data_IF_074860441761
#
_entry.id   IF_074860441761
#
_cell.length_a   1.000
_cell.length_b   1.000
_cell.length_c   1.000
_cell.angle_alpha   90.00
_cell.angle_beta   90.00
_cell.angle_gamma   90.00
#
_symmetry.space_group_name_H-M   'P 1'
#
loop_
_entity.id
_entity.type
_entity.pdbx_description
1 polymer ?
#
# COMPACT_ATOMS: atom_id res chain seq x y z
N UNK A 1 11.21 -13.26 -10.36
CA UNK A 1 11.30 -11.85 -9.99
C UNK A 1 10.36 -10.91 -10.33
N UNK A 2 10.42 -10.53 -9.00
CA UNK A 2 8.98 -9.55 -8.57
C UNK A 2 9.75 -8.26 -8.73
N UNK A 3 9.09 -8.16 -10.54
CA UNK A 3 9.79 -6.77 -11.36
C UNK A 3 8.46 -5.64 -10.68
N UNK A 4 9.75 -4.79 -10.38
CA UNK A 4 9.27 -3.18 -10.17
C UNK A 4 9.30 -2.18 -10.95
N UNK A 5 8.61 -1.13 -11.51
CA UNK A 5 8.40 -0.02 -12.50
C UNK A 5 8.64 1.26 -11.64
N UNK A 6 9.70 2.05 -11.35
CA UNK A 6 9.72 3.69 -10.90
C UNK A 6 8.90 4.40 -11.81
N UNK A 7 7.91 5.01 -11.36
CA UNK A 7 7.38 6.18 -12.24
C UNK A 7 7.45 7.19 -10.56
N UNK A 8 7.66 8.40 -11.31
CA UNK A 8 7.49 10.17 -10.73
C UNK A 8 8.50 9.72 -8.86
N UNK A 9 9.07 8.52 -8.62
CA UNK A 9 9.92 8.58 -7.50
C UNK A 9 8.85 7.79 -7.01
N UNK A 10 7.87 6.70 -7.14
CA UNK A 10 7.22 5.85 -6.55
C UNK A 10 7.28 4.67 -7.28
N UNK A 11 7.17 3.29 -6.43
CA UNK A 11 7.19 2.20 -7.23
C UNK A 11 6.04 1.12 -7.91
N UNK A 12 5.72 0.89 -8.30
CA UNK A 12 4.73 0.11 -9.27
C UNK A 12 5.02 -1.80 -9.43
N UNK A 13 4.45 -2.27 -9.47
CA UNK A 13 5.05 -3.95 -8.93
C UNK A 13 3.44 -3.95 -10.47
N UNK A 14 3.89 -4.15 -11.27
CA UNK A 14 2.83 -4.58 -12.38
C UNK A 14 1.65 -5.84 -12.39
N UNK A 15 2.50 -6.86 -12.03
CA UNK A 15 2.06 -8.09 -12.03
C UNK A 15 1.19 -8.19 -11.10
N UNK A 16 0.91 -7.56 -9.89
CA UNK A 16 0.87 -7.44 -8.61
C UNK A 16 -0.95 -7.05 -8.73
N UNK A 17 -0.37 -5.83 -9.54
CA UNK A 17 -1.87 -4.76 -9.51
C UNK A 17 -1.28 -3.45 -8.03
N UNK A 18 -0.04 -3.00 -8.17
CA UNK A 18 -0.10 -2.93 -6.75
C UNK A 18 1.07 -1.69 -6.72
N UNK A 19 0.87 0.25 -6.23
CA UNK A 19 1.85 0.81 -5.94
C UNK A 19 1.92 1.17 -4.40
N UNK A 20 3.36 2.04 -4.54
CA UNK A 20 3.62 1.86 -2.99
C UNK A 20 3.77 3.70 -3.23
N UNK A 21 2.56 4.20 -2.12
CA UNK A 21 2.70 5.08 -2.36
C UNK A 21 2.73 6.54 -2.93
N UNK A 22 2.11 6.13 -4.38
CA UNK A 22 1.54 6.96 -5.08
C UNK A 22 0.98 8.13 -5.13
N UNK A 23 1.97 9.41 -5.26
CA UNK A 23 0.77 10.32 -5.26
C UNK A 23 -0.51 11.19 -5.90
N UNK A 24 -0.30 10.68 -7.18
CA UNK A 24 -1.30 10.83 -8.39
C UNK A 24 -2.79 9.86 -7.74
N UNK A 25 -3.74 9.87 -7.84
CA UNK A 25 -4.74 9.86 -7.90
C UNK A 25 -4.74 7.78 -8.80
N UNK A 26 -4.92 7.19 -8.29
CA UNK A 26 -4.63 5.80 -8.79
C UNK A 26 -6.60 4.74 -8.53
N UNK A 27 -7.25 5.68 -9.83
CA UNK A 27 -8.70 5.27 -10.04
C UNK A 27 -8.87 3.80 -10.84
N UNK A 28 -7.81 2.70 -11.64
CA UNK A 28 -7.96 1.97 -12.37
C UNK A 28 -8.28 0.68 -11.67
N UNK A 29 -7.43 -0.44 -11.84
CA UNK A 29 -7.62 -1.95 -11.10
C UNK A 29 -6.47 -1.77 -10.10
N UNK A 30 -5.69 -0.94 -9.63
CA UNK A 30 -4.32 -1.36 -8.89
C UNK A 30 -5.02 -1.00 -7.48
N UNK A 31 -4.27 -1.81 -6.34
CA UNK A 31 -4.18 -1.33 -4.98
C UNK A 31 -3.41 -0.48 -4.90
N UNK A 32 -3.17 0.61 -3.83
CA UNK A 32 -2.09 1.30 -3.24
C UNK A 32 -1.76 1.21 -1.90
N UNK A 33 -0.85 0.69 -1.78
CA UNK A 33 0.09 0.87 -0.14
C UNK A 33 0.27 1.85 0.36
N UNK A 34 -0.51 2.58 1.07
CA UNK A 34 -0.03 4.00 2.01
C UNK A 34 0.27 3.58 3.00
N UNK A 35 1.82 3.77 3.26
CA UNK A 35 2.43 3.84 4.34
C UNK A 35 2.14 4.44 6.01
N UNK A 36 1.82 5.52 5.08
CA UNK A 36 1.19 6.66 6.51
C UNK A 36 0.66 8.00 6.24
N UNK A 37 -0.48 8.74 6.64
CA UNK A 37 -1.10 9.92 6.40
C UNK A 37 -0.27 11.35 5.96
N UNK A 38 0.97 11.31 5.74
CA UNK A 38 1.29 12.70 4.93
C UNK A 38 0.84 12.71 3.72
N UNK A 39 0.84 14.04 2.81
CA UNK A 39 0.63 14.72 1.99
C UNK A 39 0.84 14.37 0.92
N UNK A 40 2.26 13.97 0.81
CA UNK A 40 3.33 13.23 0.03
C UNK A 40 2.82 11.97 -0.64
N UNK A 41 2.22 11.33 0.37
CA UNK A 41 2.16 9.93 0.48
C UNK A 41 0.49 9.31 0.46
N UNK A 42 -0.18 10.41 0.36
CA UNK A 42 -1.71 10.08 0.06
C UNK A 42 -2.05 10.82 -0.92
N UNK A 43 -3.11 10.19 -2.01
CA UNK A 43 -4.14 10.85 -3.15
C UNK A 43 -5.25 10.00 -3.03
N UNK A 44 -6.42 10.45 -4.11
CA UNK A 44 -7.57 10.05 -4.37
C UNK A 44 -7.43 8.73 -4.57
N UNK A 45 -7.08 7.58 -3.99
CA UNK A 45 -6.86 6.52 -4.82
C UNK A 45 -8.07 5.67 -4.49
N UNK A 46 -8.70 4.52 -5.77
CA UNK A 46 -9.67 4.11 -5.36
C UNK A 46 -9.84 2.69 -3.97
N UNK A 47 -8.95 1.78 -4.05
CA UNK A 47 -8.53 0.60 -3.38
C UNK A 47 -6.96 1.06 -2.74
N UNK A 48 -6.91 1.01 -1.61
CA UNK A 48 -6.16 1.49 -0.56
C UNK A 48 -5.93 -0.21 0.49
N UNK A 49 -4.81 0.23 1.17
CA UNK A 49 -4.15 -1.13 2.02
C UNK A 49 -3.30 -0.06 2.88
N UNK A 50 -3.49 -0.42 3.99
CA UNK A 50 -3.23 0.55 5.11
C UNK A 50 -3.90 0.02 6.82
N UNK A 51 -2.81 0.46 7.46
CA UNK A 51 -2.68 0.49 8.82
C UNK A 51 -4.37 1.56 9.36
N UNK A 52 -4.36 0.92 10.51
CA UNK A 52 -6.03 1.36 11.14
C UNK A 52 -5.99 3.03 11.34
N UNK A 53 -5.03 3.66 11.90
CA UNK A 53 -4.61 5.10 12.29
C UNK A 53 -4.85 5.64 10.66
N UNK A 54 -3.57 5.03 9.90
CA UNK A 54 -3.89 5.59 9.02
C UNK A 54 -4.79 5.98 8.03
N UNK A 55 -6.07 4.48 8.07
CA UNK A 55 -7.09 5.05 7.36
C UNK A 55 -8.09 5.96 7.89
N UNK A 56 -7.82 6.53 9.28
CA UNK A 56 -8.92 7.06 10.22
C UNK A 56 -8.42 8.25 9.35
N UNK A 57 -6.56 9.08 9.47
CA UNK A 57 -6.19 9.83 9.05
C UNK A 57 -6.62 10.55 7.20
N UNK A 58 -6.17 9.10 6.71
CA UNK A 58 -6.92 9.55 5.55
C UNK A 58 -8.22 10.16 4.88
N UNK A 59 -9.18 9.28 5.80
CA UNK A 59 -10.41 9.98 5.88
C UNK A 59 -10.30 11.74 6.42
N UNK A 60 -10.12 11.79 7.16
CA UNK A 60 -10.52 12.93 7.80
C UNK A 60 -9.53 13.80 6.67
N UNK A 61 -8.64 13.83 6.04
CA UNK A 61 -7.95 14.68 5.16
C UNK A 61 -8.18 14.93 3.92
N UNK A 62 -8.85 13.87 3.56
CA UNK A 62 -9.33 13.74 2.06
C UNK A 62 -11.23 13.27 2.12
N UNK A 63 -11.57 12.77 2.61
CA UNK A 63 -13.02 12.16 2.95
C UNK A 63 -13.27 11.63 1.75
N UNK A 64 -14.49 11.39 1.29
CA UNK A 64 -14.94 10.46 0.38
C UNK A 64 -15.02 9.19 0.28
N UNK A 65 -15.36 8.25 -0.57
CA UNK A 65 -15.61 6.96 -0.48
C UNK A 65 -14.28 5.99 -1.04
N UNK A 66 -13.57 4.88 -0.10
CA UNK A 66 -12.98 4.60 -1.23
C UNK A 66 -12.93 2.97 -0.14
N UNK A 67 -12.15 1.76 -1.27
CA UNK A 67 -12.64 0.55 -0.91
C UNK A 67 -10.95 0.34 0.40
N UNK A 68 -11.42 -0.18 1.09
CA UNK A 68 -10.00 -0.07 1.96
C UNK A 68 -9.77 -1.65 2.75
N UNK A 69 -8.44 -2.09 2.71
CA UNK A 69 -7.99 -2.94 3.31
C UNK A 69 -7.14 -2.63 4.43
N UNK A 70 -7.84 -2.38 5.52
CA UNK A 70 -7.50 -2.23 6.41
C UNK A 70 -6.82 -3.08 7.56
N UNK A 71 -5.48 -3.47 7.55
CA UNK A 71 -4.57 -4.47 8.45
C UNK A 71 -4.06 -3.55 9.84
N UNK A 72 -3.94 -4.94 10.26
CA UNK A 72 -3.28 -5.29 11.51
C UNK A 72 -1.73 -5.68 11.60
N UNK A 73 -0.76 -4.93 12.47
CA UNK A 73 0.57 -4.94 12.02
C UNK A 73 1.17 -6.20 12.66
N UNK A 74 1.76 -7.13 11.64
CA UNK A 74 2.44 -8.46 11.69
C UNK A 74 1.70 -9.37 11.72
N UNK A 75 0.44 -8.99 11.44
CA UNK A 75 -0.76 -10.02 10.70
C UNK A 75 -0.20 -10.11 8.78
N UNK A 76 -0.47 -11.34 8.32
CA UNK A 76 -0.03 -11.44 6.89
C UNK A 76 -1.73 -11.42 6.17
N UNK A 77 -1.82 -10.81 5.17
CA UNK A 77 -3.16 -10.29 4.25
C UNK A 77 -2.90 -11.19 3.14
N UNK A 78 -3.40 -12.35 2.69
CA UNK A 78 -3.45 -12.60 1.09
C UNK A 78 -4.93 -11.75 -0.19
N UNK A 79 -3.62 -11.63 -0.80
CA UNK A 79 -4.42 -11.22 -2.18
C UNK A 79 -4.11 -12.10 -3.54
N UNK A 80 -5.03 -11.57 -4.62
CA UNK A 80 -4.50 -12.20 -5.54
C UNK A 80 -4.64 -11.17 -6.59
N UNK A 81 -4.38 -11.20 -8.07
CA UNK A 81 -4.33 -10.59 -9.11
C UNK A 81 -3.77 -11.38 -10.27
N UNK A 82 -5.16 -11.58 -11.24
CA UNK A 82 -4.88 -12.17 -12.40
C UNK A 82 -4.12 -13.67 -12.04
N UNK A 83 -4.48 -14.75 -10.82
CA UNK A 83 -4.27 -15.51 -10.98
C UNK A 83 -2.78 -15.97 -10.33
N UNK A 84 -1.81 -14.94 -9.88
CA UNK A 84 -1.00 -14.74 -8.90
C UNK A 84 -1.60 -14.15 -7.52
N UNK A 85 -1.46 -15.27 -6.20
CA UNK A 85 -0.92 -15.17 -4.87
C UNK A 85 0.40 -14.19 -4.95
N UNK A 86 -0.47 -13.29 -3.48
CA UNK A 86 0.53 -12.69 -3.34
C UNK A 86 0.36 -12.16 -2.04
N UNK A 87 1.20 -11.90 -0.72
CA UNK A 87 1.04 -11.42 0.56
C UNK A 87 2.04 -10.13 0.15
N UNK A 88 1.06 -9.51 1.54
CA UNK A 88 1.81 -8.15 2.37
C UNK A 88 1.32 -8.22 3.92
N UNK A 89 1.97 -7.98 4.90
CA UNK A 89 2.37 -7.66 5.90
C UNK A 89 2.79 -6.40 6.20
N UNK A 90 2.11 -5.79 7.27
CA UNK A 90 2.60 -4.28 7.71
C UNK A 90 3.31 -4.43 9.02
N UNK A 91 4.52 -4.03 8.94
CA UNK A 91 5.21 -3.63 9.80
C UNK A 91 5.22 -2.56 10.83
N UNK A 92 5.85 -1.95 12.09
CA UNK A 92 5.63 -0.76 12.19
C UNK A 92 6.73 -0.02 11.48
N UNK A 93 6.44 0.93 11.24
CA UNK A 93 8.05 1.73 10.80
C UNK A 93 8.36 2.81 12.02
N UNK A 94 7.58 3.26 12.98
CA UNK A 94 8.01 4.32 13.52
C UNK A 94 8.16 5.78 13.40
N UNK A 95 7.46 6.21 12.16
CA UNK A 95 7.38 7.50 11.74
C UNK A 95 6.45 8.42 12.55
N UNK A 96 5.24 8.37 11.70
CA UNK A 96 4.41 8.79 12.72
C UNK A 96 3.21 7.87 13.35
N UNK A 97 2.50 8.02 14.00
CA UNK A 97 1.25 7.09 14.78
C UNK A 97 0.45 6.32 13.39
N UNK A 98 0.76 5.26 13.50
CA UNK A 98 0.07 4.26 12.15
C UNK A 98 1.13 4.41 10.88
N UNK A 99 1.93 5.10 11.13
CA UNK A 99 3.23 4.48 10.17
C UNK A 99 3.38 3.00 9.98
N UNK A 100 3.41 2.34 8.59
CA UNK A 100 3.54 0.95 8.66
C UNK A 100 4.83 1.14 7.45
N UNK A 101 5.81 -0.11 7.44
CA UNK A 101 6.24 -0.85 6.22
C UNK A 101 5.33 -1.76 5.60
N UNK A 102 5.58 -1.62 4.23
CA UNK A 102 4.92 -2.94 3.43
C UNK A 102 6.09 -4.35 3.67
N UNK A 103 5.78 -5.46 4.05
CA UNK A 103 6.46 -6.75 3.55
C UNK A 103 5.61 -7.50 2.58
N UNK A 104 5.79 -7.17 1.39
CA UNK A 104 5.33 -7.87 0.34
C UNK A 104 6.08 -8.92 -0.25
N UNK A 105 5.34 -10.49 -0.31
CA UNK A 105 5.63 -11.83 -0.77
C UNK A 105 5.07 -12.31 -1.98
N UNK A 106 5.65 -12.68 -3.15
CA UNK A 106 4.79 -13.59 -4.25
C UNK A 106 5.75 -14.48 -4.70
N UNK A 107 5.62 -15.05 -5.43
CA UNK A 107 6.55 -16.65 -6.43
C UNK A 107 7.50 -16.84 -5.58
N UNK A 108 7.80 -16.72 -4.26
CA UNK A 108 9.06 -17.55 -3.78
C UNK A 108 10.05 -16.03 -3.36
N UNK A 109 9.22 -14.88 -3.61
CA UNK A 109 10.56 -13.70 -3.82
C UNK A 109 10.00 -12.59 -2.52
N UNK A 110 10.71 -11.61 -1.95
CA UNK A 110 9.78 -10.80 -1.01
C UNK A 110 10.58 -9.64 -1.05
N UNK A 111 9.92 -8.38 -1.31
CA UNK A 111 10.32 -7.35 -1.29
C UNK A 111 10.03 -6.20 0.35
N UNK A 112 10.71 -5.64 0.81
CA UNK A 112 10.16 -4.56 1.96
C UNK A 112 10.81 -3.13 1.78
N UNK A 113 9.44 -2.37 1.63
CA UNK A 113 9.22 -1.54 1.52
C UNK A 113 9.40 -0.33 2.87
N UNK A 114 10.32 0.73 2.60
CA UNK A 114 10.22 1.22 4.32
C UNK A 114 8.75 2.06 4.67
N UNK A 115 8.54 2.86 3.78
CA UNK A 115 7.79 4.68 3.59
C UNK A 115 9.03 5.01 4.12
N UNK A 116 8.60 5.99 4.99
CA UNK A 116 9.20 6.56 5.92
C UNK A 116 9.26 6.03 7.38
#
# INVERSE_FOLDING_TARGET
MLAFQFHHGRIYFPKLAVWLDPREPQNGVERVFVSHAHSDHIGEHREVILSAPTAAFVQARLGGARQEHVLPLGEPAAFETQGIRWQITLLPAGHIFGSAMSWLEAEGESVLYTGD
#
